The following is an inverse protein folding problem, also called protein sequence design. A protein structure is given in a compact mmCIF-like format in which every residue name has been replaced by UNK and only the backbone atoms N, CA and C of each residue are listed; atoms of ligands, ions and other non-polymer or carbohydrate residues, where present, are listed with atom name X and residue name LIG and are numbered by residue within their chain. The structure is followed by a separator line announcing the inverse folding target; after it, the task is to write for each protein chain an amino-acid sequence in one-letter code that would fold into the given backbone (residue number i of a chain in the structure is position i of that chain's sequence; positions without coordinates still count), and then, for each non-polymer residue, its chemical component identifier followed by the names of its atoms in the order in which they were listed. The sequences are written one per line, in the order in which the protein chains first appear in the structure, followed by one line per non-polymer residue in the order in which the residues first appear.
data_IF_241655700409
#
_entry.id   IF_241655700409
#
_cell.length_a   1.000
_cell.length_b   1.000
_cell.length_c   1.000
_cell.angle_alpha   90.00
_cell.angle_beta   90.00
_cell.angle_gamma   90.00
#
_symmetry.space_group_name_H-M   'P 1'
#
loop_
_entity.id
_entity.type
_entity.pdbx_description
1 polymer ?
#
# COMPACT_ATOMS: atom_id res chain seq x y z
N UNK A 1 -31.75 -8.47 0.10
CA UNK A 1 -30.25 -8.88 1.31
C UNK A 1 -29.24 -8.29 0.11
N UNK A 2 -28.47 -7.76 0.58
CA UNK A 2 -27.22 -7.40 0.37
C UNK A 2 -25.97 -8.06 0.49
N UNK A 3 -24.96 -8.45 -0.29
CA UNK A 3 -23.53 -8.96 -0.40
C UNK A 3 -22.63 -8.38 -0.94
N UNK A 4 -21.37 -7.86 0.08
CA UNK A 4 -20.49 -7.50 -0.38
C UNK A 4 -19.46 -8.72 -0.83
N UNK A 5 -18.81 -8.07 -2.33
CA UNK A 5 -17.95 -9.13 -3.02
C UNK A 5 -16.86 -8.59 -3.20
N UNK A 6 -15.21 -9.10 -2.64
CA UNK A 6 -13.94 -8.52 -2.49
C UNK A 6 -13.84 -9.47 -4.36
N UNK A 7 -13.27 -8.76 -5.07
CA UNK A 7 -12.98 -9.40 -6.36
C UNK A 7 -11.88 -10.95 -5.90
N UNK A 8 -11.01 -10.50 -4.97
CA UNK A 8 -9.61 -11.28 -4.79
C UNK A 8 -9.31 -11.35 -3.25
N UNK A 9 -9.27 -12.35 -2.95
CA UNK A 9 -8.23 -12.49 -1.46
C UNK A 9 -7.40 -13.47 -1.76
N UNK A 10 -5.99 -13.42 -1.47
CA UNK A 10 -5.10 -13.99 -0.99
C UNK A 10 -4.48 -13.70 0.26
N UNK A 11 -4.44 -15.61 0.91
CA UNK A 11 -4.39 -15.75 2.06
C UNK A 11 -3.25 -16.72 2.09
N UNK A 12 -2.98 -16.97 3.52
CA UNK A 12 -1.62 -18.10 3.69
C UNK A 12 0.08 -17.93 4.09
N UNK A 13 0.66 -18.71 4.40
CA UNK A 13 1.93 -18.49 4.20
C UNK A 13 2.21 -17.84 2.89
N UNK A 14 3.59 -17.08 3.41
CA UNK A 14 3.82 -16.26 1.78
C UNK A 14 3.03 -15.60 0.87
N UNK A 15 2.23 -15.48 1.63
CA UNK A 15 1.15 -14.60 0.63
C UNK A 15 1.41 -13.20 0.30
N UNK A 16 2.35 -12.70 1.05
CA UNK A 16 2.86 -11.48 0.71
C UNK A 16 4.04 -11.24 -0.27
N UNK A 17 4.16 -12.82 -0.95
CA UNK A 17 5.22 -12.42 -2.13
C UNK A 17 4.52 -12.36 -3.37
N UNK A 18 3.12 -12.79 -3.04
CA UNK A 18 1.93 -12.80 -4.26
C UNK A 18 2.05 -10.75 -5.01
N UNK A 19 2.46 -9.93 -3.97
CA UNK A 19 2.62 -8.57 -4.21
C UNK A 19 3.47 -8.51 -5.60
N UNK A 20 4.82 -8.91 -5.42
CA UNK A 20 5.48 -9.36 -6.70
C UNK A 20 5.20 -9.57 -7.74
N UNK A 21 3.62 -10.92 -7.77
CA UNK A 21 3.57 -10.99 -9.25
C UNK A 21 2.14 -10.13 -10.07
N UNK A 22 2.97 -9.92 -11.45
CA UNK A 22 1.86 -8.72 -12.01
C UNK A 22 0.52 -9.90 -12.55
N UNK A 23 0.46 -10.78 -12.35
CA UNK A 23 -0.58 -11.56 -12.74
C UNK A 23 -1.73 -10.95 -11.62
N UNK A 24 -1.04 -10.36 -10.63
CA UNK A 24 -2.14 -10.27 -9.40
C UNK A 24 -1.82 -9.08 -8.90
N UNK A 25 -1.03 -8.07 -8.81
CA UNK A 25 -0.78 -6.78 -8.92
C UNK A 25 0.11 -6.48 -9.85
N UNK A 26 -0.80 -5.09 -10.52
CA UNK A 26 -0.50 -4.41 -11.94
C UNK A 26 -0.04 -3.17 -11.08
N UNK A 27 0.99 -2.81 -11.98
CA UNK A 27 0.91 -1.21 -11.90
C UNK A 27 2.58 -0.60 -12.08
N UNK A 28 3.38 0.49 -11.97
CA UNK A 28 4.54 1.04 -12.38
C UNK A 28 4.80 2.16 -10.79
N UNK A 29 4.17 2.23 -10.28
CA UNK A 29 4.22 3.25 -9.29
C UNK A 29 3.52 3.31 -7.96
N UNK A 30 3.50 2.55 -7.19
CA UNK A 30 2.65 2.50 -5.56
C UNK A 30 3.27 3.27 -4.73
N UNK A 31 2.09 3.68 -4.21
CA UNK A 31 1.89 4.54 -2.94
C UNK A 31 1.23 3.94 -1.35
N UNK A 32 2.20 3.47 -0.42
CA UNK A 32 2.31 3.10 0.81
C UNK A 32 1.27 3.98 1.62
N UNK A 33 0.41 3.68 2.49
CA UNK A 33 -0.23 4.74 3.39
C UNK A 33 -0.02 3.66 4.63
N UNK A 34 0.72 4.08 5.83
CA UNK A 34 1.01 3.62 6.84
C UNK A 34 1.18 4.51 8.10
N UNK A 35 1.44 4.11 9.21
CA UNK A 35 2.03 4.74 10.36
C UNK A 35 3.23 3.74 10.39
N UNK A 36 3.42 5.20 12.00
CA UNK A 36 4.96 5.00 12.34
C UNK A 36 5.34 3.99 12.71
N UNK A 37 4.42 3.14 13.26
CA UNK A 37 4.81 1.71 14.16
C UNK A 37 4.75 0.67 13.21
N UNK A 38 4.40 0.36 12.20
CA UNK A 38 4.14 -0.56 11.42
C UNK A 38 5.30 -0.19 10.49
N UNK A 39 5.97 0.92 10.20
CA UNK A 39 7.53 1.24 10.03
C UNK A 39 8.79 1.22 10.97
N UNK A 40 8.38 1.07 11.99
CA UNK A 40 9.42 1.01 13.15
C UNK A 40 9.28 -0.85 13.33
N UNK A 41 8.55 -1.63 13.13
CA UNK A 41 8.55 -2.98 13.02
C UNK A 41 8.55 -3.74 11.93
N UNK A 42 9.30 -2.99 11.21
CA UNK A 42 9.74 -3.10 9.61
C UNK A 42 8.72 -4.14 8.78
N UNK A 43 7.66 -3.98 8.71
CA UNK A 43 6.50 -4.23 8.22
C UNK A 43 6.36 -3.63 7.07
N UNK A 44 6.68 -2.31 6.68
CA UNK A 44 6.51 -1.67 5.70
C UNK A 44 7.53 -2.30 4.52
N UNK A 45 8.80 -2.50 5.31
CA UNK A 45 10.53 -3.37 4.15
C UNK A 45 10.14 -4.28 3.46
N UNK A 46 9.04 -5.35 4.22
CA UNK A 46 8.43 -6.45 3.38
C UNK A 46 8.03 -6.02 2.10
N UNK A 47 6.41 -5.06 2.46
CA UNK A 47 6.47 -4.62 0.96
C UNK A 47 6.78 -4.06 -0.07
N UNK A 48 7.69 -3.09 0.51
CA UNK A 48 8.73 -2.29 -0.70
C UNK A 48 9.17 -2.91 -0.99
N UNK A 49 9.95 -4.33 -0.60
CA UNK A 49 10.85 -5.12 -0.79
C UNK A 49 10.80 -5.79 -2.22
N UNK A 50 8.93 -6.22 -2.06
CA UNK A 50 8.37 -7.25 -2.80
C UNK A 50 7.73 -5.92 -4.08
N UNK A 51 7.81 -4.96 -4.01
CA UNK A 51 6.83 -4.19 -5.20
C UNK A 51 8.17 -3.18 -6.01
N UNK A 52 9.57 -3.13 -5.11
CA UNK A 52 10.75 -2.80 -5.52
C UNK A 52 11.19 -4.20 -6.41
N UNK A 53 11.30 -5.01 -5.99
CA UNK A 53 11.66 -6.34 -7.20
C UNK A 53 10.91 -6.75 -7.92
N UNK A 54 9.60 -6.16 -7.95
CA UNK A 54 8.47 -6.00 -9.23
C UNK A 54 8.96 -4.79 -10.57
N UNK A 55 9.63 -4.42 -9.96
CA UNK A 55 9.88 -2.59 -11.12
C UNK A 55 9.16 -1.41 -10.31
N UNK A 56 8.68 -1.58 -9.46
CA UNK A 56 7.95 -0.46 -9.23
C UNK A 56 8.33 0.45 -8.21
N UNK A 57 8.36 2.07 -8.56
CA UNK A 57 8.50 3.33 -8.58
C UNK A 57 7.53 3.28 -7.08
N UNK A 58 8.49 3.65 -5.58
CA UNK A 58 7.65 3.80 -4.50
C UNK A 58 7.58 4.65 -3.66
N UNK A 59 6.62 5.23 -3.29
CA UNK A 59 6.49 6.71 -2.24
C UNK A 59 5.88 6.23 -0.50
N UNK A 60 5.96 6.54 0.14
CA UNK A 60 5.22 6.35 1.44
C UNK A 60 4.99 7.25 1.92
N UNK A 61 3.78 7.22 2.59
CA UNK A 61 3.22 7.62 3.60
C UNK A 61 3.11 7.42 5.35
N UNK A 62 3.86 7.65 5.82
CA UNK A 62 3.98 7.19 7.07
C UNK A 62 2.81 7.81 8.57
N UNK A 63 2.63 8.92 8.33
CA UNK A 63 1.58 9.75 9.07
C UNK A 63 0.94 9.40 9.80
N UNK A 64 0.09 8.70 9.47
CA UNK A 64 -1.37 8.11 9.81
C UNK A 64 -1.74 7.87 11.20
N UNK A 65 -2.14 8.60 12.16
CA UNK A 65 -2.88 8.00 13.71
C UNK A 65 -3.80 7.65 13.96
N UNK A 66 -4.12 6.58 14.60
CA UNK A 66 -5.45 6.55 14.75
C UNK A 66 -6.74 7.48 15.18
N UNK A 67 -7.75 6.87 14.90
CA UNK A 67 -9.04 7.76 14.54
C UNK A 67 -8.33 9.19 13.63
N UNK A 68 -7.69 8.96 12.38
CA UNK A 68 -7.32 9.85 11.51
C UNK A 68 -8.28 11.36 11.20
N UNK A 69 -8.04 12.76 11.39
CA UNK A 69 -8.48 13.49 10.71
C UNK A 69 -8.80 13.84 8.85
N UNK A 70 -9.80 14.09 8.90
CA UNK A 70 -9.78 14.71 7.39
C UNK A 70 -8.73 15.64 7.30
N UNK A 71 -8.13 16.75 8.16
CA UNK A 71 -6.76 16.95 7.26
C UNK A 71 -5.68 16.19 7.26
N UNK A 72 -5.68 15.54 7.75
CA UNK A 72 -4.56 14.45 7.70
C UNK A 72 -4.76 13.46 6.15
N UNK A 73 -5.86 12.95 5.78
CA UNK A 73 -6.35 12.38 4.78
C UNK A 73 -6.25 13.16 3.06
N UNK A 74 -6.31 14.79 3.59
CA UNK A 74 -5.75 15.38 2.61
C UNK A 74 -4.80 15.94 2.69
N UNK A 75 -3.58 15.39 3.25
CA UNK A 75 -2.66 15.85 3.10
C UNK A 75 -2.11 14.38 2.51
N UNK A 76 -2.17 13.54 2.75
CA UNK A 76 -1.66 11.69 2.30
C UNK A 76 -2.31 12.11 0.78
N UNK A 77 -3.47 12.76 0.45
CA UNK A 77 -3.85 12.63 -0.63
C UNK A 77 -3.28 13.71 -1.74
N UNK A 78 -2.31 15.07 -1.17
CA UNK A 78 -2.33 15.63 -1.81
C UNK A 78 -0.47 15.19 -2.17
N UNK A 79 -0.35 14.36 -1.56
CA UNK A 79 1.36 14.07 -1.64
C UNK A 79 1.00 12.64 -2.64
N UNK A 80 -0.21 11.73 -2.62
CA UNK A 80 -0.73 10.96 -3.75
C UNK A 80 -0.96 11.73 -4.78
N UNK A 81 -1.24 12.40 -4.95
CA UNK A 81 -1.28 13.28 -6.18
C UNK A 81 -0.12 13.86 -6.80
N UNK A 82 0.60 14.35 -6.01
CA UNK A 82 1.63 14.43 -6.48
C UNK A 82 2.68 13.83 -6.72
N UNK A 83 2.80 12.27 -6.69
CA UNK A 83 3.18 11.21 -6.83
C UNK A 83 2.72 10.49 -8.16
N UNK A 84 1.55 10.75 -8.23
CA UNK A 84 0.23 9.91 -9.28
C UNK A 84 0.98 8.86 -9.32
N UNK A 85 0.52 7.88 -8.55
CA UNK A 85 0.61 6.56 -8.64
C UNK A 85 -0.48 6.14 -9.19
N UNK A 86 -0.27 4.80 -9.89
CA UNK A 86 -1.19 3.96 -10.09
C UNK A 86 -1.83 2.33 -9.82
N UNK A 87 -1.46 2.67 -8.27
CA UNK A 87 -1.39 1.27 -7.28
C UNK A 87 -1.36 2.17 -5.61
N UNK A 88 -2.47 2.11 -4.79
CA UNK A 88 -2.32 2.52 -3.43
C UNK A 88 -2.49 1.21 -2.55
#
# INVERSE_FOLDING_TARGET
MWFFYSPKIIFGREALEQLGNPLHVQGTRAFIITDKDLVKLGMVELVTKQLENAGMELEVFDGVEPDPPVSMVREAARQCKAFAPDLI
#
